data_IF_924355591557
#
_entry.id   IF_924355591557
#
_cell.length_a   1.000
_cell.length_b   1.000
_cell.length_c   1.000
_cell.angle_alpha   90.00
_cell.angle_beta   90.00
_cell.angle_gamma   90.00
#
_symmetry.space_group_name_H-M   'P 1'
#
loop_
_entity.id
_entity.type
_entity.pdbx_description
1 polymer ?
#
# COMPACT_ATOMS: atom_id res chain seq x y z
N UNK A 1 -1.32 -13.78 -16.78
CA UNK A 1 -2.65 -13.13 -16.63
C UNK A 1 -2.24 -11.47 -16.36
N UNK A 2 -2.65 -10.22 -17.27
CA UNK A 2 -1.94 -9.49 -17.24
C UNK A 2 -2.94 -8.34 -16.19
N UNK A 3 -1.73 -7.98 -15.17
CA UNK A 3 -1.77 -7.44 -14.04
C UNK A 3 -2.38 -5.95 -14.85
N UNK A 4 -3.38 -5.07 -13.94
CA UNK A 4 -4.03 -3.90 -13.97
C UNK A 4 -3.62 -3.02 -13.16
N UNK A 5 -3.10 -1.86 -13.81
CA UNK A 5 -2.41 -0.84 -13.73
C UNK A 5 -3.43 0.40 -13.24
N UNK A 6 -3.26 1.17 -11.96
CA UNK A 6 -3.76 2.36 -11.93
C UNK A 6 -3.31 3.47 -11.30
N UNK A 7 -3.28 4.64 -11.77
CA UNK A 7 -2.85 6.05 -11.82
C UNK A 7 -2.78 6.65 -10.48
N UNK A 8 -1.85 6.77 -9.32
CA UNK A 8 -2.27 7.23 -7.99
C UNK A 8 -1.68 8.68 -7.91
N UNK A 9 -2.15 9.62 -8.05
CA UNK A 9 -1.43 10.67 -7.87
C UNK A 9 -0.89 11.06 -6.09
N UNK A 10 0.59 11.20 -6.20
CA UNK A 10 0.77 11.38 -4.83
C UNK A 10 1.70 12.52 -4.42
N UNK A 11 1.89 13.35 -3.48
CA UNK A 11 2.53 14.33 -3.06
C UNK A 11 4.13 14.59 -4.02
N UNK A 12 4.51 13.36 -4.82
CA UNK A 12 6.14 13.32 -5.60
C UNK A 12 5.77 13.15 -7.07
N UNK A 13 4.29 12.90 -7.34
CA UNK A 13 4.01 12.86 -9.00
C UNK A 13 3.18 11.83 -9.23
N UNK A 14 3.09 10.79 -9.78
CA UNK A 14 2.16 9.99 -10.41
C UNK A 14 3.19 8.33 -10.07
N UNK A 15 1.96 7.09 -9.35
CA UNK A 15 2.78 6.10 -9.01
C UNK A 15 1.87 5.80 -9.73
N UNK A 16 2.37 3.90 -11.06
CA UNK A 16 1.76 3.50 -11.10
C UNK A 16 1.65 2.47 -10.13
N UNK A 17 0.44 2.02 -9.85
CA UNK A 17 0.39 0.53 -8.35
C UNK A 17 -0.87 -0.35 -9.39
N UNK A 18 -0.37 -1.55 -8.94
CA UNK A 18 -0.96 -2.91 -9.70
C UNK A 18 -2.69 -2.63 -8.61
N UNK A 19 -3.92 -2.74 -9.26
CA UNK A 19 -5.08 -2.54 -8.87
C UNK A 19 -5.19 -3.24 -7.80
N UNK A 20 -4.70 -4.36 -7.53
CA UNK A 20 -4.76 -5.21 -6.64
C UNK A 20 -3.97 -4.30 -5.11
N UNK A 21 -2.95 -4.21 -5.71
CA UNK A 21 -1.96 -3.04 -4.65
C UNK A 21 -2.36 -1.99 -3.79
N UNK A 22 -3.33 -1.37 -4.73
CA UNK A 22 -4.16 -0.06 -4.74
C UNK A 22 -5.77 -0.66 -3.86
N UNK A 23 -6.24 -2.17 -3.45
CA UNK A 23 -6.75 -2.59 -2.81
C UNK A 23 -6.11 -2.87 -1.68
N UNK A 24 -5.09 -3.09 -1.72
CA UNK A 24 -4.78 -3.98 -0.63
C UNK A 24 -4.01 -2.71 0.34
N UNK A 25 -3.67 -1.04 -0.20
CA UNK A 25 -3.26 -0.33 0.68
C UNK A 25 -4.77 0.37 1.24
N UNK A 26 -5.87 0.59 0.64
CA UNK A 26 -7.34 1.11 1.30
C UNK A 26 -7.48 0.03 2.38
N UNK A 27 -7.65 -1.32 2.37
CA UNK A 27 -7.29 -2.21 3.65
C UNK A 27 -6.77 -2.41 4.58
N UNK A 28 -5.33 -1.71 4.19
CA UNK A 28 -4.55 -1.44 5.43
C UNK A 28 -4.87 0.00 6.24
N UNK A 29 -5.27 0.83 5.15
CA UNK A 29 -6.04 2.11 6.43
C UNK A 29 -6.93 1.60 6.90
N UNK A 30 -8.06 1.23 6.22
CA UNK A 30 -9.21 0.78 6.90
C UNK A 30 -8.84 -0.55 8.18
N UNK A 31 -8.26 -1.10 8.28
CA UNK A 31 -7.09 -2.29 9.07
C UNK A 31 -7.05 -1.67 10.57
N UNK A 32 -6.25 -0.47 10.24
CA UNK A 32 -5.41 0.71 10.69
C UNK A 32 -5.98 1.78 11.30
N UNK A 33 -7.74 2.21 10.84
CA UNK A 33 -8.61 2.61 11.69
C UNK A 33 -9.50 2.45 12.68
N UNK A 34 -9.44 0.99 12.27
CA UNK A 34 -10.17 -0.11 12.73
C UNK A 34 -9.60 -0.56 14.13
N UNK A 35 -8.28 -0.16 14.44
CA UNK A 35 -7.50 -1.06 15.25
C UNK A 35 -6.89 -2.52 15.01
N UNK A 36 -6.98 -3.40 14.28
CA UNK A 36 -7.51 -4.40 13.75
C UNK A 36 -5.52 -4.75 13.86
N UNK A 37 -4.86 -5.01 14.39
CA UNK A 37 -3.17 -5.47 14.44
C UNK A 37 -3.40 -6.70 13.51
N UNK A 38 -3.88 -7.90 13.87
CA UNK A 38 -3.99 -8.95 13.36
C UNK A 38 -3.91 -8.67 11.55
N UNK A 39 -4.80 -8.50 10.95
CA UNK A 39 -5.51 -7.71 9.87
C UNK A 39 -4.77 -7.38 9.25
N UNK A 40 -4.34 -5.91 10.24
CA UNK A 40 -3.43 -4.80 9.42
C UNK A 40 -1.87 -5.58 8.84
N UNK A 41 -1.20 -6.29 9.76
CA UNK A 41 0.02 -6.80 9.85
C UNK A 41 -0.01 -7.96 8.21
N UNK A 42 -1.23 -9.17 8.40
CA UNK A 42 -1.22 -9.77 7.00
C UNK A 42 -1.38 -8.91 5.95
N UNK A 43 -2.42 -7.79 6.17
CA UNK A 43 -2.35 -7.29 4.79
C UNK A 43 -0.99 -6.40 4.08
N UNK A 44 -0.02 -5.91 5.16
CA UNK A 44 1.10 -5.58 5.08
C UNK A 44 1.92 -6.48 4.33
N UNK A 45 2.29 -7.66 5.00
CA UNK A 45 2.85 -8.94 4.31
C UNK A 45 2.45 -9.08 3.01
N UNK A 46 0.88 -9.14 3.01
CA UNK A 46 0.74 -9.64 1.48
C UNK A 46 1.15 -8.42 0.22
N UNK A 47 0.92 -6.92 0.83
CA UNK A 47 1.32 -6.14 -0.07
C UNK A 47 3.04 -5.98 -0.21
N UNK A 48 3.73 -6.30 0.85
CA UNK A 48 5.35 -6.44 0.88
C UNK A 48 5.75 -7.11 -0.40
N UNK A 49 5.27 -8.86 -0.40
CA UNK A 49 5.55 -9.80 -1.07
C UNK A 49 5.38 -9.20 -2.64
N UNK A 50 3.88 -8.81 -3.00
CA UNK A 50 3.50 -8.38 -4.01
C UNK A 50 4.72 -6.82 -4.52
N UNK A 51 5.02 -6.16 -3.89
CA UNK A 51 5.68 -4.62 -4.11
C UNK A 51 7.32 -4.99 -3.92
N UNK A 52 7.46 -6.27 -3.93
CA UNK A 52 8.98 -6.60 -3.83
C UNK A 52 10.03 -6.40 -5.25
N UNK A 53 9.16 -5.99 -6.22
CA UNK A 53 9.92 -5.31 -7.31
C UNK A 53 9.49 -4.17 -7.15
N UNK A 54 9.08 -3.33 -6.25
CA UNK A 54 8.59 -2.24 -6.14
C UNK A 54 9.53 -1.11 -7.01
N UNK A 55 9.24 0.33 -7.47
CA UNK A 55 10.47 1.27 -7.75
C UNK A 55 10.39 2.18 -6.35
N UNK A 56 12.05 2.95 -6.68
CA UNK A 56 12.18 3.37 -5.33
C UNK A 56 11.49 4.71 -4.92
N UNK A 57 10.59 4.76 -6.30
CA UNK A 57 9.71 5.76 -5.78
C UNK A 57 8.37 5.50 -5.00
N UNK A 58 7.93 4.38 -5.56
CA UNK A 58 6.59 3.56 -4.42
C UNK A 58 7.14 3.33 -2.85
N UNK A 59 8.56 2.81 -2.61
CA UNK A 59 8.97 2.32 -1.47
C UNK A 59 9.36 3.78 -0.51
N UNK A 60 9.51 5.13 -1.20
CA UNK A 60 9.98 6.31 -0.34
C UNK A 60 8.05 6.63 0.05
N UNK A 61 7.51 6.66 -1.26
CA UNK A 61 6.01 7.50 -0.70
C UNK A 61 5.34 6.02 0.00
N UNK A 62 5.87 5.07 0.24
CA UNK A 62 5.13 3.61 1.01
C UNK A 62 5.56 4.11 2.29
N UNK A 63 6.49 4.14 3.11
CA UNK A 63 6.82 4.61 4.07
C UNK A 63 6.00 5.76 4.29
N UNK A 64 6.13 6.63 3.82
CA UNK A 64 5.40 8.26 4.48
C UNK A 64 3.33 7.78 4.51
N UNK A 65 3.21 6.49 3.63
CA UNK A 65 1.58 5.88 3.71
C UNK A 65 1.56 5.18 5.14
N UNK A 66 2.29 4.84 5.60
CA UNK A 66 2.52 3.42 6.67
C UNK A 66 2.55 4.37 7.73
N UNK A 67 3.72 5.76 7.99
CA UNK A 67 3.64 6.61 9.60
C UNK A 67 2.47 6.72 9.15
N UNK A 68 1.37 7.39 8.26
CA UNK A 68 -0.16 8.03 8.23
C UNK A 68 -1.26 7.33 8.69
N UNK A 69 -1.04 5.62 8.23
CA UNK A 69 -1.81 4.80 9.01
C UNK A 69 -1.83 3.42 9.84
N UNK A 70 -0.60 4.05 10.39
CA UNK A 70 0.34 2.78 11.63
C UNK A 70 -1.75 2.62 12.87
N UNK A 71 -1.37 1.75 13.47
CA UNK A 71 -2.16 1.64 14.61
C UNK A 71 -1.65 2.17 15.94
N UNK A 72 -1.96 2.58 16.44
CA UNK A 72 -1.31 3.38 18.15
C UNK A 72 -0.50 2.56 18.77
#
# INVERSE_FOLDING_TARGET
MLESFEKVKTEHGNLNLCVTCSNLLYKIRDAAHDENQDEYNALLDELRIRSKNGTPAFEKWFDGYLAKNKID
#
